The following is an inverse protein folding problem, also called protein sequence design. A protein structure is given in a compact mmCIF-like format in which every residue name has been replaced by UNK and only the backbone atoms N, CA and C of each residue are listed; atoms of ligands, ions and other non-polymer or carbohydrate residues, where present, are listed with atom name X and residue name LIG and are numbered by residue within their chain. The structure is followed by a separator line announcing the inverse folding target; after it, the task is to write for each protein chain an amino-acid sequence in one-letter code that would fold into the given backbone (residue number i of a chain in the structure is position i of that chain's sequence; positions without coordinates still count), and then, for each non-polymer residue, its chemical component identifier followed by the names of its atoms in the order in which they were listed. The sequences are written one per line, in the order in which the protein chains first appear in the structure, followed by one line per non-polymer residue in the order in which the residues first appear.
data_IF_460993465385
#
_entry.id   IF_460993465385
#
_cell.length_a   1.000
_cell.length_b   1.000
_cell.length_c   1.000
_cell.angle_alpha   90.00
_cell.angle_beta   90.00
_cell.angle_gamma   90.00
#
_symmetry.space_group_name_H-M   'P 1'
#
loop_
_entity.id
_entity.type
_entity.pdbx_description
1 polymer ?
#
# COMPACT_ATOMS: atom_id res chain seq x y z
N UNK A 1 24.68 16.70 34.49
CA UNK A 1 23.47 17.18 34.20
C UNK A 1 22.45 18.21 35.16
N UNK A 2 22.32 19.14 34.40
CA UNK A 2 21.28 19.81 35.44
C UNK A 2 20.53 20.07 36.11
N UNK A 3 20.74 20.18 37.38
CA UNK A 3 20.19 19.97 38.54
C UNK A 3 18.52 20.36 38.21
N UNK A 4 17.81 19.78 38.98
CA UNK A 4 16.09 19.66 38.49
C UNK A 4 15.73 21.34 39.53
N UNK A 5 16.72 21.83 39.66
CA UNK A 5 16.06 23.58 40.56
C UNK A 5 16.29 24.02 39.39
N UNK A 6 17.20 24.43 37.97
CA UNK A 6 17.22 25.34 36.80
C UNK A 6 15.99 24.74 36.38
N UNK A 7 15.53 23.45 35.94
CA UNK A 7 14.51 23.82 34.91
C UNK A 7 12.93 24.22 35.90
N UNK A 8 12.98 23.80 37.48
CA UNK A 8 11.96 25.03 38.08
C UNK A 8 11.65 26.47 37.58
N UNK A 9 13.15 27.03 37.81
CA UNK A 9 12.40 28.35 37.58
C UNK A 9 12.47 28.83 36.42
N UNK A 10 12.85 28.06 35.03
CA UNK A 10 12.60 28.48 33.79
C UNK A 10 11.43 28.02 33.40
N UNK A 11 10.56 27.07 33.89
CA UNK A 11 9.20 26.81 33.98
C UNK A 11 8.18 27.98 34.64
N UNK A 12 8.66 28.46 35.58
CA UNK A 12 7.97 29.60 36.41
C UNK A 12 8.22 31.09 35.90
N UNK A 13 9.34 31.24 34.87
CA UNK A 13 9.61 32.51 34.21
C UNK A 13 8.56 32.48 32.81
N UNK A 14 8.41 31.32 32.19
CA UNK A 14 7.72 30.61 30.97
C UNK A 14 6.53 31.07 31.26
N UNK A 15 5.80 30.53 32.84
CA UNK A 15 4.73 30.76 33.43
C UNK A 15 3.75 32.17 33.02
N UNK A 16 5.10 33.24 33.79
CA UNK A 16 4.97 34.54 33.68
C UNK A 16 4.29 35.08 32.54
N UNK A 17 5.67 34.81 31.95
CA UNK A 17 5.47 35.56 30.00
C UNK A 17 4.41 35.30 29.50
N UNK A 18 3.78 34.13 29.80
CA UNK A 18 2.73 33.67 29.14
C UNK A 18 1.26 33.93 29.81
N UNK A 19 1.62 34.91 31.11
CA UNK A 19 0.54 35.75 31.27
C UNK A 19 -0.48 34.54 32.02
N UNK A 20 -0.69 34.34 32.96
CA UNK A 20 -2.02 33.97 34.00
C UNK A 20 -3.04 34.15 33.94
N UNK A 21 -3.53 35.56 33.39
CA UNK A 21 -4.38 36.36 33.39
C UNK A 21 -5.59 36.15 32.00
N UNK A 22 -5.81 34.95 31.53
CA UNK A 22 -6.78 34.34 31.04
C UNK A 22 -7.96 33.85 32.13
N UNK A 23 -8.95 34.43 32.17
CA UNK A 23 -10.22 33.92 33.01
C UNK A 23 -10.31 32.49 32.52
N UNK A 24 -10.62 31.83 34.28
CA UNK A 24 -11.29 30.68 33.71
C UNK A 24 -12.27 30.46 32.98
N UNK A 25 -12.22 29.70 31.31
CA UNK A 25 -13.29 29.78 30.79
C UNK A 25 -14.64 29.08 31.40
N UNK A 26 -15.62 30.24 31.62
CA UNK A 26 -16.57 29.65 31.84
C UNK A 26 -17.40 28.75 31.47
N UNK A 27 -16.98 28.02 30.66
CA UNK A 27 -17.78 27.19 29.69
C UNK A 27 -17.49 25.63 30.01
N UNK A 28 -16.92 26.07 31.41
CA UNK A 28 -16.01 24.07 31.43
C UNK A 28 -17.40 22.94 32.19
N UNK A 29 -18.35 23.35 31.79
CA UNK A 29 -19.14 21.46 31.93
C UNK A 29 -20.21 21.22 30.93
N UNK A 30 -19.17 20.72 29.82
CA UNK A 30 -20.02 19.91 29.09
C UNK A 30 -18.83 19.33 27.56
N UNK A 31 -17.90 18.65 27.86
CA UNK A 31 -17.38 18.47 26.44
C UNK A 31 -18.73 18.27 25.26
N UNK A 32 -18.93 18.75 24.02
CA UNK A 32 -19.11 19.16 22.96
C UNK A 32 -18.31 17.53 22.11
N UNK A 33 -19.68 16.57 21.93
CA UNK A 33 -19.14 15.55 20.83
C UNK A 33 -18.48 16.50 19.57
N UNK A 34 -17.39 16.33 19.18
CA UNK A 34 -16.43 16.13 18.01
C UNK A 34 -16.94 15.88 17.01
N UNK A 35 -18.20 17.01 16.52
CA UNK A 35 -18.45 17.14 14.89
C UNK A 35 -17.26 18.18 14.67
N UNK A 36 -16.63 17.58 13.56
CA UNK A 36 -15.65 18.08 12.92
C UNK A 36 -15.97 19.16 11.91
N UNK A 37 -16.52 20.74 12.71
CA UNK A 37 -16.56 21.75 11.96
C UNK A 37 -14.99 22.27 12.24
N UNK A 38 -13.77 21.97 10.96
CA UNK A 38 -12.84 22.92 11.11
C UNK A 38 -12.90 24.11 10.64
N UNK A 39 -12.27 25.02 11.62
CA UNK A 39 -12.56 26.31 12.34
C UNK A 39 -12.15 27.36 10.61
N UNK A 40 -13.35 28.19 10.88
CA UNK A 40 -13.17 29.28 10.20
C UNK A 40 -12.97 30.31 10.56
N UNK A 41 -11.70 31.19 10.77
CA UNK A 41 -11.70 32.53 11.70
C UNK A 41 -12.60 33.50 11.68
N UNK A 42 -13.34 34.00 12.57
CA UNK A 42 -14.32 34.56 13.35
C UNK A 42 -13.13 36.23 13.16
N UNK A 43 -12.68 37.07 12.51
CA UNK A 43 -12.13 38.23 12.82
C UNK A 43 -12.77 39.37 11.07
N UNK A 44 -14.13 40.05 11.94
CA UNK A 44 -14.24 41.70 11.90
C UNK A 44 -13.33 41.60 10.68
N UNK A 45 -14.08 42.33 9.89
CA UNK A 45 -14.65 43.59 9.05
C UNK A 45 -14.62 43.37 7.73
N UNK A 46 -16.27 43.76 7.62
CA UNK A 46 -16.89 44.26 6.28
C UNK A 46 -18.45 43.60 6.58
N UNK A 47 -18.97 44.77 6.66
CA UNK A 47 -20.50 44.50 7.03
C UNK A 47 -21.34 44.32 5.78
N UNK A 48 -20.52 44.05 4.90
CA UNK A 48 -21.07 43.37 3.13
C UNK A 48 -21.24 42.08 2.57
N UNK A 49 -20.30 41.64 3.41
CA UNK A 49 -20.22 40.33 3.33
C UNK A 49 -20.87 39.07 4.36
N UNK A 50 -21.31 39.49 5.28
CA UNK A 50 -22.23 38.63 5.97
C UNK A 50 -23.14 38.41 5.56
N UNK A 51 -23.64 38.62 4.44
CA UNK A 51 -25.41 38.26 3.97
C UNK A 51 -25.10 37.67 3.07
N UNK A 52 -24.01 37.39 2.55
CA UNK A 52 -23.90 36.62 1.48
C UNK A 52 -24.03 35.16 1.91
N UNK A 53 -24.51 33.78 1.33
CA UNK A 53 -24.86 32.77 1.56
C UNK A 53 -23.05 32.01 0.95
N UNK A 54 -23.05 31.06 1.68
CA UNK A 54 -21.73 30.83 1.84
C UNK A 54 -21.21 30.62 0.31
N UNK A 55 -21.84 29.41 -0.14
CA UNK A 55 -21.62 29.03 -1.71
C UNK A 55 -21.48 30.04 -2.39
N UNK A 56 -21.94 31.08 -1.99
CA UNK A 56 -21.52 32.51 -3.36
C UNK A 56 -20.61 33.20 -2.80
N UNK A 57 -20.04 33.17 -1.23
CA UNK A 57 -18.77 33.76 -1.15
C UNK A 57 -17.40 32.44 -1.42
N UNK A 58 -17.74 31.22 -1.52
CA UNK A 58 -16.72 30.44 -2.40
C UNK A 58 -16.67 30.59 -3.97
N UNK A 59 -17.31 30.99 -4.37
CA UNK A 59 -17.37 31.28 -5.96
C UNK A 59 -17.06 32.46 -6.27
N UNK A 60 -17.70 33.85 -5.54
CA UNK A 60 -16.91 35.04 -5.76
C UNK A 60 -15.35 35.01 -5.30
N UNK A 61 -14.78 34.38 -4.41
CA UNK A 61 -13.16 33.90 -3.52
C UNK A 61 -12.67 32.87 -4.50
N UNK A 62 -13.10 32.61 -5.42
CA UNK A 62 -12.51 31.19 -5.83
C UNK A 62 -11.38 30.96 -6.36
N UNK A 63 -10.59 31.72 -6.89
CA UNK A 63 -9.61 32.33 -6.98
C UNK A 63 -8.30 32.63 -5.87
N UNK A 64 -8.93 33.55 -4.68
CA UNK A 64 -8.41 33.40 -4.01
C UNK A 64 -8.01 31.90 -2.97
N UNK A 65 -9.32 31.65 -3.05
CA UNK A 65 -9.08 29.97 -1.81
C UNK A 65 -7.87 29.14 -2.62
N UNK A 66 -8.11 29.45 -4.53
CA UNK A 66 -6.89 28.34 -5.51
C UNK A 66 -5.51 29.10 -4.65
N UNK A 67 -5.30 30.14 -4.84
CA UNK A 67 -4.11 30.95 -4.76
C UNK A 67 -3.18 30.28 -3.14
N UNK A 68 -4.14 29.68 -2.07
CA UNK A 68 -3.88 30.19 -0.92
C UNK A 68 -3.91 28.41 -0.52
N UNK A 69 -4.56 27.57 -1.42
CA UNK A 69 -4.60 26.79 -1.73
C UNK A 69 -3.31 26.25 -2.25
N UNK A 70 -2.72 26.54 -3.10
CA UNK A 70 -1.81 26.10 -3.63
C UNK A 70 0.03 27.05 -2.81
N UNK A 71 -0.35 27.93 -2.10
CA UNK A 71 0.48 28.75 -1.20
C UNK A 71 0.53 27.56 -0.55
N UNK A 72 -0.32 26.98 0.37
CA UNK A 72 -0.17 26.16 1.04
C UNK A 72 0.09 25.18 0.94
N UNK A 73 0.08 24.54 -0.29
CA UNK A 73 0.60 23.10 -0.83
C UNK A 73 2.21 22.95 -0.96
N UNK A 74 2.49 24.61 -1.62
CA UNK A 74 4.12 24.54 -1.77
C UNK A 74 5.17 24.78 -0.27
N UNK A 75 3.98 25.55 0.61
CA UNK A 75 4.89 25.79 2.01
C UNK A 75 4.82 24.42 2.65
N UNK A 76 3.85 23.78 2.78
CA UNK A 76 3.90 22.19 2.85
C UNK A 76 5.01 21.62 2.48
N UNK A 77 5.33 21.46 1.33
CA UNK A 77 6.23 20.61 0.18
C UNK A 77 7.29 21.10 1.05
N UNK A 78 7.85 22.01 1.59
CA UNK A 78 8.89 23.26 1.40
C UNK A 78 9.33 22.83 3.06
N UNK A 79 8.48 22.49 3.77
CA UNK A 79 8.36 22.18 5.25
C UNK A 79 8.52 20.34 5.12
N UNK A 80 8.06 20.04 4.40
CA UNK A 80 8.64 18.51 4.34
C UNK A 80 10.16 18.22 3.97
N UNK A 81 10.50 18.66 3.12
CA UNK A 81 12.01 19.28 2.74
C UNK A 81 12.85 19.44 4.13
N UNK A 82 12.30 20.61 4.44
CA UNK A 82 13.16 21.06 5.88
C UNK A 82 13.63 20.16 7.13
N UNK A 83 11.63 19.34 6.83
CA UNK A 83 11.91 18.05 7.93
C UNK A 83 12.53 16.99 7.63
N UNK A 84 12.48 16.90 6.62
CA UNK A 84 13.46 15.57 6.05
C UNK A 84 14.99 16.21 5.87
N UNK A 85 15.51 17.09 5.68
CA UNK A 85 16.48 17.37 5.76
C UNK A 85 17.45 17.44 7.04
N UNK A 86 16.83 18.11 7.89
CA UNK A 86 17.02 18.18 9.36
C UNK A 86 17.48 16.40 9.69
N UNK A 87 16.43 15.60 9.07
CA UNK A 87 16.82 14.43 9.81
C UNK A 87 17.26 13.48 8.51
N UNK A 88 17.74 13.98 6.92
CA UNK A 88 18.65 13.41 6.02
C UNK A 88 19.93 13.91 5.61
N UNK A 89 20.26 15.02 6.14
CA UNK A 89 21.42 15.48 5.62
C UNK A 89 22.58 14.90 6.40
N UNK A 90 22.47 13.96 6.83
CA UNK A 90 23.78 13.20 7.82
C UNK A 90 24.13 11.58 7.29
N UNK A 91 23.37 11.04 6.22
CA UNK A 91 23.25 10.12 5.49
C UNK A 91 23.39 10.21 4.02
N UNK A 92 23.48 11.15 3.11
CA UNK A 92 23.12 10.82 2.13
C UNK A 92 24.73 10.64 0.91
N UNK A 93 25.68 10.52 1.28
CA UNK A 93 27.04 10.08 1.18
C UNK A 93 27.22 8.71 0.90
N UNK A 94 27.00 7.70 1.39
CA UNK A 94 26.83 6.51 1.23
C UNK A 94 26.13 5.55 0.66
N UNK A 95 25.43 5.91 0.04
CA UNK A 95 24.18 5.47 -0.82
C UNK A 95 24.69 4.43 -1.77
N UNK A 96 25.87 4.28 -2.29
CA UNK A 96 26.68 3.23 -3.94
C UNK A 96 26.81 2.17 -3.35
N UNK A 97 27.22 1.70 -1.89
CA UNK A 97 27.60 0.16 -1.50
C UNK A 97 26.58 0.44 -0.19
N UNK A 98 25.55 -0.70 -0.09
CA UNK A 98 25.00 -0.99 0.95
C UNK A 98 25.84 -2.20 1.48
N UNK A 99 26.17 -2.30 1.93
CA UNK A 99 27.18 -3.06 2.78
C UNK A 99 26.61 -2.76 4.41
N UNK A 100 25.85 -4.16 4.68
CA UNK A 100 26.05 -4.25 6.07
C UNK A 100 27.05 -3.99 7.51
N UNK A 101 26.82 -2.42 8.27
CA UNK A 101 27.37 -2.20 9.15
C UNK A 101 27.92 -3.02 9.80
N UNK A 102 29.30 -2.98 10.46
CA UNK A 102 29.84 -3.43 11.98
C UNK A 102 28.54 -2.90 13.03
N UNK A 103 28.08 -4.38 13.51
CA UNK A 103 26.90 -4.12 14.75
C UNK A 103 25.56 -4.12 14.03
N UNK A 104 25.38 -3.99 13.05
CA UNK A 104 23.82 -3.73 12.19
C UNK A 104 23.00 -5.26 12.50
N UNK A 105 21.70 -5.31 12.70
CA UNK A 105 20.79 -6.65 12.27
C UNK A 105 20.72 -6.69 11.02
N UNK A 106 20.98 -7.79 10.61
CA UNK A 106 20.14 -8.01 9.45
C UNK A 106 18.95 -7.22 8.59
N UNK A 107 18.04 -7.30 9.66
CA UNK A 107 16.69 -6.63 9.52
C UNK A 107 16.74 -4.95 9.41
N UNK A 108 17.78 -4.32 10.18
CA UNK A 108 18.04 -2.89 9.86
C UNK A 108 18.60 -2.56 8.74
N UNK A 109 19.62 -3.69 7.94
CA UNK A 109 20.32 -3.54 6.51
C UNK A 109 19.22 -3.76 5.62
N UNK A 110 18.53 -4.40 5.55
CA UNK A 110 17.03 -5.02 4.87
C UNK A 110 16.24 -3.67 4.73
N UNK A 111 16.04 -2.58 5.68
CA UNK A 111 15.37 -2.24 5.78
C UNK A 111 15.78 -0.73 4.96
N UNK A 112 17.30 -0.30 5.52
CA UNK A 112 17.98 0.54 4.65
C UNK A 112 17.93 0.38 3.00
N UNK A 113 17.69 -1.06 2.81
CA UNK A 113 18.26 -1.70 1.42
C UNK A 113 16.79 -1.37 0.82
N UNK A 114 15.43 -1.29 1.33
CA UNK A 114 14.06 -1.16 0.94
C UNK A 114 14.10 0.18 0.81
N UNK A 115 14.45 1.40 1.56
CA UNK A 115 14.70 2.78 1.57
C UNK A 115 15.30 3.44 0.88
N UNK A 116 16.56 2.79 0.19
CA UNK A 116 17.05 3.17 -0.80
C UNK A 116 16.69 2.91 -2.24
N UNK A 117 15.83 1.85 -2.05
CA UNK A 117 15.33 1.14 -3.32
C UNK A 117 13.85 1.55 -3.83
N UNK A 118 13.21 1.96 -2.60
CA UNK A 118 12.03 2.58 -2.84
C UNK A 118 11.56 3.87 -4.05
N UNK A 119 12.15 4.76 -3.41
CA UNK A 119 12.08 5.74 -5.38
C UNK A 119 11.77 5.32 -5.93
N UNK A 120 13.08 4.52 -6.64
CA UNK A 120 13.24 4.11 -8.00
C UNK A 120 11.96 3.19 -8.04
N UNK A 121 11.11 1.76 -7.41
CA UNK A 121 10.44 1.42 -7.46
C UNK A 121 9.29 2.23 -7.47
N UNK A 122 9.29 3.13 -6.83
CA UNK A 122 7.92 3.59 -7.08
C UNK A 122 7.65 4.86 -8.40
N UNK A 123 9.24 5.38 -9.12
CA UNK A 123 8.95 5.86 -10.22
C UNK A 123 8.20 4.93 -10.97
N UNK A 124 9.24 3.54 -11.08
CA UNK A 124 8.93 2.59 -12.28
C UNK A 124 7.22 1.92 -12.07
N UNK A 125 6.78 1.95 -10.81
CA UNK A 125 5.14 1.72 -10.95
C UNK A 125 4.73 2.88 -10.81
N UNK A 126 4.70 4.43 -10.92
CA UNK A 126 3.82 5.46 -11.37
C UNK A 126 3.99 5.21 -12.99
N UNK A 127 5.04 4.86 -13.68
CA UNK A 127 5.00 5.17 -15.15
C UNK A 127 4.51 3.80 -15.69
N UNK A 128 4.39 2.62 -14.61
CA UNK A 128 3.61 1.42 -15.38
C UNK A 128 1.65 1.84 -15.49
N UNK A 129 1.71 2.87 -14.28
CA UNK A 129 0.38 2.94 -13.96
C UNK A 129 -0.16 3.87 -14.87
N UNK A 130 0.70 4.73 -14.88
CA UNK A 130 0.17 5.88 -16.52
C UNK A 130 0.34 5.81 -17.83
N UNK A 131 0.84 4.73 -18.21
CA UNK A 131 1.04 4.07 -19.42
C UNK A 131 -0.43 3.03 -19.49
N UNK A 132 -1.32 2.49 -18.70
CA UNK A 132 -2.01 1.82 -18.83
C UNK A 132 -3.46 2.17 -18.61
N UNK A 133 -3.63 3.75 -18.21
CA UNK A 133 -4.76 4.80 -17.95
C UNK A 133 -4.46 5.20 -19.88
N UNK A 134 -3.96 5.34 -20.45
CA UNK A 134 -3.94 6.09 -21.70
C UNK A 134 -3.89 5.52 -22.86
N UNK A 135 -3.55 3.84 -22.59
CA UNK A 135 -4.20 2.67 -23.56
C UNK A 135 -5.67 2.66 -23.51
N UNK A 136 -6.82 3.20 -23.79
CA UNK A 136 -7.51 3.14 -23.95
C UNK A 136 -7.83 2.15 -25.82
N UNK A 137 -7.99 1.11 -26.01
CA UNK A 137 -7.58 0.78 -27.67
C UNK A 137 -8.56 1.83 -28.42
N UNK A 138 -8.25 2.34 -29.06
CA UNK A 138 -8.84 2.65 -30.27
C UNK A 138 -8.54 2.04 -31.83
N UNK A 139 -8.88 0.71 -31.87
CA UNK A 139 -8.71 0.11 -33.27
C UNK A 139 -8.94 0.84 -34.33
N UNK A 140 -8.03 0.77 -34.77
CA UNK A 140 -8.20 1.44 -36.44
C UNK A 140 -6.58 0.78 -37.30
N UNK A 141 -6.90 -0.02 -37.86
CA UNK A 141 -6.21 -0.99 -38.41
C UNK A 141 -5.30 -0.43 -39.75
N UNK A 142 -4.34 -0.17 -40.29
CA UNK A 142 -3.57 -0.66 -41.67
C UNK A 142 -1.95 -0.87 -42.00
N UNK A 143 -1.74 -2.48 -42.92
CA UNK A 143 -0.66 -2.77 -42.54
C UNK A 143 0.52 -1.99 -44.17
N UNK A 144 1.60 -2.55 -44.12
CA UNK A 144 2.73 -2.02 -45.26
C UNK A 144 3.34 -1.13 -44.70
N UNK A 145 4.76 -1.32 -44.71
CA UNK A 145 6.36 -1.76 -45.96
C UNK A 145 7.15 -2.26 -45.10
N UNK A 146 8.26 -3.08 -45.29
CA UNK A 146 9.31 -3.39 -45.97
C UNK A 146 10.64 -3.74 -45.30
N UNK A 147 11.77 -4.36 -45.65
CA UNK A 147 12.85 -4.55 -44.52
C UNK A 147 14.49 -3.64 -45.37
N UNK A 148 15.74 -3.81 -44.59
CA UNK A 148 16.22 -4.47 -44.40
C UNK A 148 17.55 -4.78 -43.07
N UNK A 149 17.65 -5.93 -42.42
CA UNK A 149 19.15 -6.47 -42.32
C UNK A 149 20.39 -5.74 -41.69
N UNK A 150 20.58 -5.49 -40.18
CA UNK A 150 21.76 -5.97 -40.11
C UNK A 150 21.55 -5.92 -38.32
N UNK A 151 22.48 -6.80 -37.80
CA UNK A 151 22.32 -7.73 -36.15
C UNK A 151 22.61 -6.61 -35.01
N UNK A 152 21.90 -7.06 -34.05
CA UNK A 152 22.40 -7.79 -32.98
C UNK A 152 21.30 -8.78 -32.30
N UNK A 153 21.97 -9.84 -31.61
CA UNK A 153 20.62 -10.81 -31.05
C UNK A 153 20.06 -10.13 -29.68
N UNK A 154 18.92 -9.87 -30.50
CA UNK A 154 17.78 -9.30 -29.52
C UNK A 154 16.83 -10.51 -29.37
N UNK A 155 17.17 -11.00 -28.23
CA UNK A 155 15.89 -12.14 -27.91
C UNK A 155 14.45 -11.63 -27.72
N UNK A 156 14.14 -11.86 -29.19
CA UNK A 156 12.53 -11.53 -29.40
C UNK A 156 12.76 -13.16 -28.47
N UNK A 157 12.13 -12.76 -27.08
CA UNK A 157 11.17 -13.69 -26.71
C UNK A 157 10.00 -13.46 -27.44
N UNK A 158 9.90 -13.80 -28.37
CA UNK A 158 8.14 -13.72 -29.12
C UNK A 158 7.45 -13.91 -27.97
N UNK A 159 6.57 -12.90 -27.70
CA UNK A 159 5.40 -12.90 -26.45
C UNK A 159 4.25 -13.33 -27.08
N UNK A 160 4.03 -14.82 -27.46
CA UNK A 160 3.20 -15.85 -27.92
C UNK A 160 2.69 -16.10 -26.27
N UNK A 161 3.17 -15.63 -25.41
CA UNK A 161 1.27 -15.17 -24.70
C UNK A 161 0.53 -14.26 -24.87
N UNK A 162 -0.61 -15.07 -25.52
CA UNK A 162 -2.01 -14.18 -25.42
C UNK A 162 -1.91 -13.16 -24.49
N UNK A 163 -2.94 -12.00 -24.48
CA UNK A 163 -3.21 -11.06 -23.41
C UNK A 163 -4.25 -11.87 -22.72
N UNK A 164 -4.12 -12.66 -21.40
CA UNK A 164 -4.83 -12.99 -20.35
C UNK A 164 -6.60 -12.40 -20.51
N UNK A 165 -7.31 -12.88 -20.73
CA UNK A 165 -8.61 -12.74 -21.28
C UNK A 165 -9.50 -11.66 -19.99
N UNK A 166 -9.43 -10.68 -19.69
CA UNK A 166 -9.97 -10.02 -18.72
C UNK A 166 -11.44 -10.28 -18.12
N UNK A 167 -11.77 -11.31 -18.66
CA UNK A 167 -13.29 -11.73 -18.37
C UNK A 167 -13.30 -13.01 -18.12
N UNK A 168 -12.86 -14.31 -17.49
CA UNK A 168 -13.35 -15.74 -17.32
C UNK A 168 -14.64 -15.77 -17.09
N UNK A 169 -15.58 -16.00 -17.57
CA UNK A 169 -17.15 -16.87 -16.92
C UNK A 169 -16.36 -17.29 -15.88
N UNK A 170 -17.15 -17.42 -14.51
CA UNK A 170 -16.80 -18.15 -13.61
C UNK A 170 -16.88 -19.55 -13.46
N UNK A 171 -17.11 -20.44 -14.53
CA UNK A 171 -17.21 -21.38 -14.23
C UNK A 171 -16.14 -22.53 -14.63
N UNK A 172 -14.86 -22.06 -14.88
CA UNK A 172 -13.71 -22.70 -15.48
C UNK A 172 -12.52 -23.07 -15.31
N UNK A 173 -12.39 -22.48 -14.29
CA UNK A 173 -11.07 -23.07 -12.93
C UNK A 173 -11.59 -23.59 -12.02
N UNK A 174 -10.91 -24.95 -12.18
CA UNK A 174 -10.55 -26.03 -11.38
C UNK A 174 -9.57 -26.38 -12.22
N UNK A 175 -8.34 -26.01 -11.88
CA UNK A 175 -7.06 -27.09 -10.84
C UNK A 175 -6.59 -27.75 -11.48
N UNK A 176 -4.82 -27.84 -11.09
CA UNK A 176 -3.71 -29.31 -11.05
C UNK A 176 -3.37 -29.17 -9.97
N UNK A 177 -3.01 -30.24 -9.16
CA UNK A 177 -2.32 -30.31 -7.66
C UNK A 177 -1.09 -30.68 -7.79
N UNK A 178 0.44 -30.40 -6.78
CA UNK A 178 1.55 -30.68 -6.24
C UNK A 178 0.95 -31.86 -4.92
N UNK A 179 1.78 -32.51 -4.17
CA UNK A 179 1.55 -33.41 -3.32
C UNK A 179 2.98 -33.28 -2.02
N UNK A 180 2.21 -32.65 -0.48
CA UNK A 180 2.46 -33.18 0.56
C UNK A 180 4.45 -33.86 0.87
N UNK A 181 4.59 -32.64 1.82
CA UNK A 181 5.58 -32.94 2.56
C UNK A 181 5.45 -32.69 4.49
N UNK A 182 5.22 -34.06 4.91
CA UNK A 182 4.74 -33.62 6.50
C UNK A 182 5.64 -33.33 7.33
N UNK A 183 4.73 -32.86 8.50
CA UNK A 183 5.63 -32.54 9.88
C UNK A 183 4.42 -32.77 10.74
N UNK A 184 4.83 -33.72 12.12
CA UNK A 184 2.99 -34.08 12.88
C UNK A 184 3.38 -33.07 14.14
N UNK A 185 1.88 -32.17 13.91
CA UNK A 185 1.33 -31.20 15.34
C UNK A 185 0.33 -32.20 15.87
N UNK A 186 0.55 -32.25 17.10
CA UNK A 186 -0.29 -33.12 17.99
C UNK A 186 -1.71 -33.10 17.87
N UNK A 187 -3.00 -33.71 18.03
CA UNK A 187 -4.10 -33.42 17.78
C UNK A 187 -4.53 -32.66 19.48
N UNK A 188 -5.34 -31.75 19.53
CA UNK A 188 -6.40 -31.51 20.45
C UNK A 188 -7.77 -31.37 19.39
N UNK A 189 -8.38 -32.65 19.54
CA UNK A 189 -9.72 -32.20 19.09
C UNK A 189 -10.91 -32.04 20.13
N UNK A 190 -11.05 -30.92 19.71
CA UNK A 190 -12.26 -30.18 20.56
C UNK A 190 -13.72 -30.04 19.33
N UNK A 191 -14.07 -31.02 19.51
CA UNK A 191 -16.02 -30.50 18.49
C UNK A 191 -16.38 -29.60 19.38
N UNK A 192 -16.45 -28.77 18.65
CA UNK A 192 -17.15 -27.33 18.23
C UNK A 192 -15.85 -26.24 17.89
N UNK A 193 -16.98 -25.57 16.76
CA UNK A 193 -17.22 -24.41 16.41
C UNK A 193 -15.27 -23.29 15.99
N UNK A 194 -14.30 -23.88 15.32
CA UNK A 194 -13.22 -23.46 15.26
C UNK A 194 -13.66 -22.79 13.93
N UNK A 195 -13.85 -21.19 14.00
CA UNK A 195 -13.09 -20.36 13.23
C UNK A 195 -12.37 -20.56 12.50
N UNK A 196 -12.69 -20.47 10.98
CA UNK A 196 -11.52 -21.19 10.23
C UNK A 196 -10.68 -19.66 10.36
N UNK A 197 -9.44 -19.81 10.76
CA UNK A 197 -8.76 -18.65 10.69
C UNK A 197 -8.64 -18.57 8.88
N UNK A 198 -8.62 -17.45 8.44
CA UNK A 198 -8.60 -17.02 6.53
C UNK A 198 -7.25 -17.05 6.48
N UNK A 199 -6.88 -18.51 5.52
CA UNK A 199 -6.45 -19.21 5.30
C UNK A 199 -5.91 -17.92 3.17
N UNK A 200 -4.59 -18.09 3.73
CA UNK A 200 -4.28 -17.00 2.46
C UNK A 200 -4.90 -17.94 0.92
N UNK A 201 -4.80 -16.87 -0.33
CA UNK A 201 -5.40 -17.21 -1.19
C UNK A 201 -4.50 -18.06 -1.69
N UNK A 202 -3.18 -17.91 -1.48
CA UNK A 202 -1.82 -18.55 -2.10
C UNK A 202 -1.75 -20.29 -1.59
N UNK A 203 -2.48 -20.12 -0.45
CA UNK A 203 -2.38 -21.41 0.11
C UNK A 203 -3.47 -22.33 -0.21
N UNK A 204 -4.54 -21.83 -0.35
CA UNK A 204 -6.07 -22.24 -0.84
C UNK A 204 -5.75 -23.12 -2.35
N UNK A 205 -5.05 -22.20 -2.76
CA UNK A 205 -4.65 -22.48 -4.27
C UNK A 205 -4.06 -24.03 -4.32
N UNK A 206 -2.52 -24.12 -3.69
CA UNK A 206 -1.59 -24.85 -3.11
C UNK A 206 -2.39 -26.47 -2.65
N UNK A 207 -3.57 -25.98 -1.68
CA UNK A 207 -4.36 -27.21 -1.16
C UNK A 207 -5.24 -28.10 -1.84
N UNK A 208 -6.14 -27.21 -2.43
CA UNK A 208 -6.48 -27.41 -3.83
C UNK A 208 -5.80 -28.36 -4.76
N UNK A 209 -4.39 -27.84 -4.95
CA UNK A 209 -3.22 -28.13 -5.80
C UNK A 209 -2.67 -29.61 -5.09
N UNK A 210 -3.38 -30.13 -3.89
CA UNK A 210 -2.84 -31.47 -3.34
C UNK A 210 -4.05 -32.36 -3.68
N UNK A 211 -5.21 -32.22 -3.76
CA UNK A 211 -6.72 -33.29 -3.34
C UNK A 211 -7.30 -33.92 -4.99
N UNK A 212 -6.51 -32.93 -6.46
CA UNK A 212 -7.16 -33.90 -7.32
C UNK A 212 -5.57 -34.65 -8.06
N UNK A 213 -4.04 -34.18 -7.00
CA UNK A 213 -3.03 -35.20 -7.53
C UNK A 213 -3.30 -36.49 -7.16
N UNK A 214 -3.90 -36.20 -5.89
CA UNK A 214 -4.42 -37.80 -4.92
C UNK A 214 -5.55 -38.53 -5.81
N UNK A 215 -6.39 -38.00 -6.59
CA UNK A 215 -7.60 -38.00 -7.07
C UNK A 215 -7.21 -39.12 -8.45
N UNK A 216 -6.36 -38.51 -8.93
CA UNK A 216 -5.39 -38.91 -10.44
C UNK A 216 -4.85 -40.12 -9.61
N UNK A 217 -4.12 -40.24 -9.18
CA UNK A 217 -3.05 -41.45 -8.41
C UNK A 217 -4.39 -42.01 -7.71
N UNK A 218 -5.49 -42.05 -7.74
CA UNK A 218 -6.26 -42.63 -7.21
C UNK A 218 -6.98 -43.62 -8.26
N UNK A 219 -7.27 -43.12 -9.44
CA UNK A 219 -7.75 -43.90 -10.36
C UNK A 219 -7.10 -44.43 -10.97
N UNK A 220 -5.70 -44.35 -11.33
CA UNK A 220 -4.89 -44.71 -12.21
C UNK A 220 -4.29 -46.21 -11.57
N UNK A 221 -4.75 -46.34 -10.33
CA UNK A 221 -4.59 -47.30 -9.11
C UNK A 221 -5.59 -48.28 -9.44
N UNK A 222 -6.98 -47.67 -9.40
CA UNK A 222 -8.28 -48.28 -9.85
C UNK A 222 -8.34 -48.79 -11.23
N UNK A 223 -7.65 -47.93 -12.14
CA UNK A 223 -7.24 -48.52 -13.50
C UNK A 223 -6.50 -50.02 -13.68
N UNK A 224 -5.00 -49.41 -12.56
CA UNK A 224 -4.13 -50.91 -12.88
C UNK A 224 -5.19 -52.19 -11.80
N UNK A 225 -5.79 -51.67 -10.93
CA UNK A 225 -6.25 -52.95 -10.42
C UNK A 225 -7.67 -52.86 -11.11
N UNK A 226 -8.16 -52.86 -12.25
CA UNK A 226 -9.33 -53.46 -12.84
C UNK A 226 -8.54 -54.09 -14.18
N UNK A 227 -7.55 -53.48 -14.84
CA UNK A 227 -6.16 -53.99 -15.66
C UNK A 227 -5.91 -55.64 -15.34
N UNK A 228 -5.34 -55.63 -13.78
CA UNK A 228 -4.98 -56.79 -13.02
C UNK A 228 -6.08 -57.21 -12.83
N UNK A 229 -7.50 -57.23 -13.17
CA UNK A 229 -8.14 -58.12 -12.47
C UNK A 229 -8.63 -58.61 -11.23
N UNK A 230 -8.04 -57.41 -10.23
CA UNK A 230 -8.37 -57.85 -8.71
C UNK A 230 -10.00 -56.25 -8.76
N UNK A 231 -10.77 -56.31 -9.41
CA UNK A 231 -11.31 -55.33 -8.84
C UNK A 231 -12.90 -56.53 -9.92
N UNK A 232 -13.50 -57.27 -8.84
CA UNK A 232 -14.55 -57.83 -9.45
C UNK A 232 -15.64 -57.13 -8.34
N UNK A 233 -16.32 -56.44 -9.57
CA UNK A 233 -17.25 -56.23 -8.90
C UNK A 233 -18.70 -57.04 -8.20
N UNK A 234 -19.02 -57.41 -6.95
CA UNK A 234 -19.58 -58.21 -6.12
C UNK A 234 -20.79 -56.94 -6.18
N UNK A 235 -21.82 -56.63 -7.63
CA UNK A 235 -22.62 -55.96 -6.76
C UNK A 235 -24.14 -56.65 -6.24
#
# INVERSE_FOLDING_TARGET
MPHKRAKASIRKELSFQKGNDLPPNKLGTRPPKKKSSIGTPTSSTNHGIKDMPKNMYRILNSEKIREEYKARMKEKDQKSKDESSRNGLLKKSKSDQLRIESGERLSDFNQRVEQSMRPKLSSVMKLARNKTITKKPKTKSNPNESKPTEEPIIHQTTKEFEPKPTKFSLNDIVMEPPMNLKKPCKKLLSTESYKKLPISNSQKIRIEEEREKAVKRYRQLKEERLRNGEMNLEV
#
